data_IF_541911753949
#
_entry.id   IF_541911753949
#
_cell.length_a   1.000
_cell.length_b   1.000
_cell.length_c   1.000
_cell.angle_alpha   90.00
_cell.angle_beta   90.00
_cell.angle_gamma   90.00
#
_symmetry.space_group_name_H-M   'P 1'
#
loop_
_entity.id
_entity.type
_entity.pdbx_description
1 polymer ?
#
# COMPACT_ATOMS: atom_id res chain seq x y z
N UNK A 1 -6.46 -1.95 6.93
CA UNK A 1 -5.95 -0.63 7.05
C UNK A 1 -4.49 -1.26 8.45
N UNK A 2 -5.44 -2.13 9.34
CA UNK A 2 -4.18 -2.79 10.42
C UNK A 2 -3.01 -3.65 10.25
N UNK A 3 -3.40 -4.47 9.20
CA UNK A 3 -2.25 -5.41 9.11
C UNK A 3 -1.23 -4.81 7.91
N UNK A 4 -1.41 -3.75 7.07
CA UNK A 4 -0.46 -2.65 6.49
C UNK A 4 0.12 -1.87 7.68
N UNK A 5 -0.43 -1.13 8.54
CA UNK A 5 0.48 -0.30 9.62
C UNK A 5 2.08 -1.27 10.17
N UNK A 6 1.33 -2.47 9.89
CA UNK A 6 2.60 -3.11 10.52
C UNK A 6 4.05 -3.12 10.02
N UNK A 7 3.79 -2.59 8.15
CA UNK A 7 4.98 -2.44 7.92
C UNK A 7 5.54 -0.61 7.78
N UNK A 8 4.45 -0.42 8.25
CA UNK A 8 4.76 1.59 8.26
C UNK A 8 3.48 2.62 8.47
N UNK A 9 4.03 3.68 8.41
CA UNK A 9 2.72 4.51 8.69
C UNK A 9 1.68 4.84 7.48
N UNK A 10 0.72 4.58 7.35
CA UNK A 10 -0.06 3.97 6.48
C UNK A 10 -1.04 5.55 6.18
N UNK A 11 -0.34 6.70 5.53
CA UNK A 11 -1.48 7.95 5.06
C UNK A 11 -2.55 7.95 4.53
N UNK A 12 -2.23 6.81 3.61
CA UNK A 12 -4.28 6.80 2.99
C UNK A 12 -4.29 5.74 2.37
N UNK A 13 -5.92 4.70 2.40
CA UNK A 13 -6.17 3.54 2.09
C UNK A 13 -7.10 3.71 0.86
N UNK A 14 -6.78 3.42 -0.10
CA UNK A 14 -7.94 3.52 -1.20
C UNK A 14 -8.28 2.03 -1.47
N UNK A 15 -9.75 1.98 -1.31
CA UNK A 15 -10.48 0.64 -1.58
C UNK A 15 -10.78 0.69 -3.21
N UNK A 16 -10.44 -0.29 -4.45
CA UNK A 16 -10.98 0.18 -5.28
C UNK A 16 -12.72 -1.17 -5.49
N UNK A 17 -13.69 -0.43 -5.07
CA UNK A 17 -15.16 -1.14 -5.29
C UNK A 17 -15.49 -1.30 -6.90
N UNK A 18 -16.71 -1.78 -7.15
CA UNK A 18 -17.17 -2.38 -8.32
C UNK A 18 -18.35 -1.25 -8.53
N UNK A 19 -18.78 -0.97 -9.47
CA UNK A 19 -19.90 -0.01 -9.51
C UNK A 19 -21.41 -0.65 -8.21
N UNK A 20 -21.01 -1.88 -8.09
CA UNK A 20 -21.96 -2.44 -7.43
C UNK A 20 -22.20 -2.38 -5.92
N UNK A 21 -20.67 -1.47 -5.68
CA UNK A 21 -20.02 -1.60 -4.46
C UNK A 21 -19.70 -2.87 -3.79
N UNK A 22 -19.32 -3.92 -4.34
CA UNK A 22 -18.70 -5.06 -4.23
C UNK A 22 -16.75 -4.39 -3.88
N UNK A 23 -16.54 -4.70 -3.13
CA UNK A 23 -14.77 -5.02 -3.02
C UNK A 23 -14.55 -5.51 -4.24
N UNK A 24 -13.41 -5.17 -4.59
CA UNK A 24 -12.32 -6.06 -6.07
C UNK A 24 -11.69 -7.03 -5.95
N UNK A 25 -11.42 -7.12 -4.43
CA UNK A 25 -10.33 -7.26 -3.72
C UNK A 25 -9.06 -6.56 -4.04
N UNK A 26 -9.31 -5.18 -4.28
CA UNK A 26 -7.77 -4.56 -4.76
C UNK A 26 -8.10 -3.33 -3.92
N UNK A 27 -6.71 -2.97 -3.26
CA UNK A 27 -6.56 -1.43 -2.61
C UNK A 27 -5.33 -0.99 -3.18
N UNK A 28 -5.30 0.16 -2.53
CA UNK A 28 -4.02 1.10 -2.50
C UNK A 28 -3.48 1.37 -1.28
N UNK A 29 -2.78 1.64 -1.40
CA UNK A 29 -2.10 1.78 0.63
C UNK A 29 -0.92 2.82 -0.24
N UNK A 30 -1.09 4.37 0.66
CA UNK A 30 -0.23 5.38 0.65
C UNK A 30 0.60 5.37 1.75
N UNK A 31 1.64 5.15 2.13
CA UNK A 31 2.67 5.66 3.02
C UNK A 31 3.50 6.59 2.90
N UNK A 32 3.53 7.12 4.59
CA UNK A 32 4.38 8.54 4.94
C UNK A 32 5.62 8.44 4.07
N UNK A 33 6.56 6.85 4.33
CA UNK A 33 7.66 6.87 3.43
C UNK A 33 7.76 5.77 2.33
N UNK A 34 8.36 5.97 1.36
CA UNK A 34 8.77 4.57 0.92
C UNK A 34 9.51 3.40 0.93
N UNK A 35 10.19 3.73 1.98
CA UNK A 35 11.39 2.22 2.62
C UNK A 35 10.14 1.43 3.32
N UNK A 36 8.79 2.03 4.15
CA UNK A 36 8.00 1.49 4.37
C UNK A 36 7.05 0.91 3.68
N UNK A 37 6.52 1.62 2.31
CA UNK A 37 6.20 0.81 1.14
C UNK A 37 6.62 -0.45 0.18
N UNK A 38 8.16 -0.46 0.09
CA UNK A 38 8.75 -1.66 -0.09
C UNK A 38 8.75 -2.74 1.20
N UNK A 39 8.98 -2.31 2.48
CA UNK A 39 8.84 -3.12 3.43
C UNK A 39 7.43 -3.85 3.53
N UNK A 40 6.56 -2.96 2.98
CA UNK A 40 5.46 -3.58 2.61
C UNK A 40 5.12 -5.00 2.06
N UNK A 41 5.68 -4.53 0.97
CA UNK A 41 5.53 -5.31 -0.38
C UNK A 41 6.45 -6.50 -0.24
N UNK A 42 7.26 -6.52 0.69
CA UNK A 42 8.37 -7.95 1.34
C UNK A 42 7.54 -8.56 2.17
N UNK A 43 7.04 -7.88 3.16
CA UNK A 43 6.37 -8.35 4.07
C UNK A 43 5.46 -9.43 3.59
N UNK A 44 4.06 -8.49 2.65
CA UNK A 44 2.90 -9.35 2.87
C UNK A 44 2.51 -9.45 0.88
N UNK A 45 3.50 -9.57 0.12
CA UNK A 45 3.30 -10.14 -0.77
C UNK A 45 3.54 -11.77 -0.93
N UNK A 46 2.63 -12.68 -1.70
CA UNK A 46 2.23 -13.84 -1.30
C UNK A 46 1.94 -14.33 0.07
N UNK A 47 1.43 -13.47 1.11
CA UNK A 47 1.02 -13.54 2.36
C UNK A 47 -0.80 -14.11 2.22
N UNK A 48 -0.94 -14.98 2.83
CA UNK A 48 -2.25 -14.88 3.40
C UNK A 48 -3.20 -14.37 3.78
N UNK A 49 -4.31 -13.85 3.90
CA UNK A 49 -5.06 -12.76 4.36
C UNK A 49 -6.84 -13.54 4.37
N UNK A 50 -7.21 -13.97 5.38
CA UNK A 50 -8.80 -14.51 6.12
C UNK A 50 -8.72 -15.57 4.20
N UNK A 51 -7.96 -16.39 4.17
CA UNK A 51 -8.01 -17.26 3.71
C UNK A 51 -7.80 -17.54 2.04
N UNK A 52 -6.90 -16.08 1.23
CA UNK A 52 -6.76 -15.77 0.31
C UNK A 52 -5.27 -15.09 0.24
N UNK A 53 -4.35 -15.72 -0.82
CA UNK A 53 -3.06 -15.01 -1.04
C UNK A 53 -3.18 -13.41 -1.58
N UNK A 54 -2.57 -12.57 -1.02
CA UNK A 54 -2.63 -11.44 -1.09
C UNK A 54 -1.46 -11.09 -2.38
N UNK A 55 -1.67 -10.38 -3.43
CA UNK A 55 -0.24 -9.87 -4.09
C UNK A 55 -0.21 -8.35 -3.39
N UNK A 56 1.09 -7.59 -3.11
CA UNK A 56 0.90 -6.54 -3.15
C UNK A 56 2.46 -6.19 -3.89
N UNK A 57 2.48 -5.22 -4.73
CA UNK A 57 3.00 -4.52 -5.69
C UNK A 57 3.23 -3.26 -5.83
N UNK A 58 4.70 -2.91 -5.97
CA UNK A 58 4.53 -1.15 -5.70
C UNK A 58 3.72 -0.57 -6.87
N UNK A 59 3.22 0.53 -6.67
CA UNK A 59 2.43 1.01 -7.54
C UNK A 59 3.19 2.20 -8.79
N UNK A 60 3.48 1.84 -9.76
CA UNK A 60 4.17 3.45 -10.52
C UNK A 60 3.09 4.01 -10.82
N UNK A 61 2.57 4.93 -9.84
CA UNK A 61 1.83 6.26 -10.36
C UNK A 61 3.04 7.05 -10.51
N UNK A 62 3.03 7.42 -11.55
CA UNK A 62 4.31 8.43 -12.50
C UNK A 62 3.57 10.09 -11.64
N UNK A 63 4.45 10.26 -10.98
CA UNK A 63 5.28 11.65 -11.23
C UNK A 63 3.89 12.96 -11.32
N UNK A 64 3.73 13.68 -9.65
CA UNK A 64 3.20 15.01 -10.11
C UNK A 64 2.84 15.68 -8.61
N UNK A 65 3.24 15.38 -7.76
CA UNK A 65 3.18 15.55 -6.42
C UNK A 65 4.57 15.48 -5.56
N UNK A 66 5.47 16.30 -6.07
CA UNK A 66 6.50 16.64 -5.29
C UNK A 66 6.44 17.28 -4.22
N UNK A 67 6.02 16.60 -2.73
CA UNK A 67 5.56 17.07 -1.55
C UNK A 67 6.60 17.50 -0.78
N UNK A 68 7.69 17.86 -1.32
CA UNK A 68 8.96 19.05 -1.05
C UNK A 68 9.92 18.16 0.39
N UNK A 69 9.02 17.11 0.75
CA UNK A 69 10.30 16.32 1.86
C UNK A 69 11.52 15.83 1.24
N UNK A 70 12.72 16.39 2.20
CA UNK A 70 13.83 15.88 2.03
C UNK A 70 13.72 14.12 2.21
N UNK A 71 13.89 13.04 1.16
CA UNK A 71 13.78 11.91 1.84
C UNK A 71 15.66 11.59 2.43
N UNK A 72 15.18 11.53 3.88
CA UNK A 72 16.32 11.48 4.92
C UNK A 72 15.89 9.66 4.98
N UNK A 73 17.04 9.16 3.86
CA UNK A 73 17.28 8.19 4.23
C UNK A 73 18.65 7.97 5.98
N UNK A 74 18.50 7.63 6.31
CA UNK A 74 19.20 7.27 7.47
C UNK A 74 20.74 6.71 7.33
#
# INVERSE_FOLDING_TARGET
REVFSLAGRVRDVTLKRTKEGQSRGMAIVEYEYPLEAVQAVSMYNEQQLYDRIMAVKIDLKDEGKDDGRPMKLP
#
